data_IF_930639809243
#
_entry.id   IF_930639809243
#
_cell.length_a   1.000
_cell.length_b   1.000
_cell.length_c   1.000
_cell.angle_alpha   90.00
_cell.angle_beta   90.00
_cell.angle_gamma   90.00
#
_symmetry.space_group_name_H-M   'P 1'
#
loop_
_entity.id
_entity.type
_entity.pdbx_description
1 polymer ?
#
# COMPACT_ATOMS: atom_id res chain seq x y z
N UNK A 1 -25.89 -6.15 -46.05
CA UNK A 1 -25.21 -6.05 -44.43
C UNK A 1 -26.08 -6.39 -43.26
N UNK A 2 -26.69 -7.85 -43.76
CA UNK A 2 -27.67 -7.65 -42.62
C UNK A 2 -27.41 -9.58 -42.22
N UNK A 3 -26.22 -10.00 -42.62
CA UNK A 3 -26.62 -11.93 -42.32
C UNK A 3 -25.53 -12.32 -41.21
N UNK A 4 -24.94 -11.26 -41.09
CA UNK A 4 -24.34 -11.32 -39.29
C UNK A 4 -25.17 -11.46 -37.99
N UNK A 5 -26.52 -10.57 -38.24
CA UNK A 5 -27.20 -10.89 -37.18
C UNK A 5 -28.14 -11.85 -36.88
N UNK A 6 -28.73 -12.52 -38.05
CA UNK A 6 -28.88 -14.08 -38.40
C UNK A 6 -28.41 -15.04 -37.68
N UNK A 7 -27.23 -14.96 -38.03
CA UNK A 7 -26.78 -16.45 -37.27
C UNK A 7 -26.61 -16.32 -35.64
N UNK A 8 -27.02 -14.78 -34.89
CA UNK A 8 -26.78 -15.21 -33.63
C UNK A 8 -28.44 -15.26 -33.22
N UNK A 9 -29.28 -15.65 -33.80
CA UNK A 9 -30.81 -15.64 -33.22
C UNK A 9 -30.98 -17.57 -33.35
N UNK A 10 -30.21 -18.43 -34.24
CA UNK A 10 -30.54 -20.02 -34.14
C UNK A 10 -29.45 -20.09 -33.06
N UNK A 11 -29.29 -19.62 -32.60
CA UNK A 11 -28.05 -20.41 -31.93
C UNK A 11 -28.81 -20.99 -30.16
N UNK A 12 -28.34 -22.30 -30.04
CA UNK A 12 -29.25 -22.74 -28.65
C UNK A 12 -29.16 -21.57 -27.08
N UNK A 13 -30.21 -21.32 -26.68
CA UNK A 13 -29.69 -20.85 -25.44
C UNK A 13 -28.48 -21.08 -24.60
N UNK A 14 -27.70 -21.85 -24.49
CA UNK A 14 -26.93 -22.78 -23.58
C UNK A 14 -25.53 -21.78 -24.42
N UNK A 15 -25.36 -22.11 -25.60
CA UNK A 15 -24.06 -21.18 -26.88
C UNK A 15 -23.89 -19.97 -25.99
N UNK A 16 -25.10 -19.33 -26.01
CA UNK A 16 -25.01 -17.46 -25.42
C UNK A 16 -25.33 -17.56 -23.85
N UNK A 17 -24.81 -18.79 -23.26
CA UNK A 17 -24.73 -18.71 -21.85
C UNK A 17 -23.12 -18.84 -21.29
N UNK A 18 -22.68 -19.58 -22.56
CA UNK A 18 -21.02 -19.93 -22.58
C UNK A 18 -19.99 -18.84 -23.31
N UNK A 19 -20.53 -18.04 -24.23
CA UNK A 19 -20.16 -16.89 -24.68
C UNK A 19 -19.64 -15.99 -23.33
N UNK A 20 -21.16 -15.42 -23.01
CA UNK A 20 -20.74 -14.83 -22.04
C UNK A 20 -20.41 -14.60 -20.79
N UNK A 21 -20.49 -16.05 -20.58
CA UNK A 21 -19.32 -16.52 -19.16
C UNK A 21 -17.91 -16.79 -19.38
N UNK A 22 -17.45 -17.23 -20.68
CA UNK A 22 -15.69 -16.54 -21.47
C UNK A 22 -15.31 -15.36 -21.28
N UNK A 23 -16.37 -14.61 -21.91
CA UNK A 23 -16.26 -13.10 -21.76
C UNK A 23 -16.06 -12.48 -20.34
N UNK A 24 -16.70 -12.71 -19.58
CA UNK A 24 -16.50 -12.03 -18.01
C UNK A 24 -15.52 -12.95 -17.69
N UNK A 25 -15.16 -14.05 -17.30
CA UNK A 25 -14.21 -14.84 -16.81
C UNK A 25 -12.65 -14.24 -17.75
N UNK A 26 -12.80 -13.70 -18.83
CA UNK A 26 -11.58 -13.09 -19.52
C UNK A 26 -11.45 -12.02 -18.61
N UNK A 27 -12.16 -10.60 -18.62
CA UNK A 27 -12.47 -9.42 -18.60
C UNK A 27 -11.92 -9.45 -17.03
N UNK A 28 -12.14 -10.27 -15.70
CA UNK A 28 -12.15 -10.51 -14.41
C UNK A 28 -10.48 -10.64 -14.63
N UNK A 29 -10.15 -12.07 -15.30
CA UNK A 29 -8.61 -12.35 -15.28
C UNK A 29 -7.63 -11.02 -15.44
N UNK A 30 -7.79 -10.71 -17.13
CA UNK A 30 -7.32 -9.13 -17.14
C UNK A 30 -7.51 -8.31 -16.06
N UNK A 31 -8.60 -7.87 -16.10
CA UNK A 31 -8.68 -6.73 -14.53
C UNK A 31 -7.60 -7.29 -13.41
N UNK A 32 -7.51 -8.20 -12.86
CA UNK A 32 -7.06 -8.80 -11.82
C UNK A 32 -5.45 -9.03 -12.24
N UNK A 33 -5.29 -9.05 -13.37
CA UNK A 33 -3.72 -9.25 -14.07
C UNK A 33 -2.81 -8.03 -13.95
N UNK A 34 -3.73 -6.75 -14.39
CA UNK A 34 -3.82 -5.41 -14.46
C UNK A 34 -3.74 -4.92 -13.54
N UNK A 35 -4.99 -5.04 -12.30
CA UNK A 35 -4.49 -5.02 -11.06
C UNK A 35 -3.08 -5.23 -10.05
N UNK A 36 -2.39 -6.83 -10.47
CA UNK A 36 -1.00 -6.71 -9.82
C UNK A 36 -0.33 -6.48 -10.69
N UNK A 37 -0.24 -5.84 -11.84
CA UNK A 37 1.02 -5.16 -12.41
C UNK A 37 0.49 -3.85 -12.09
N UNK A 38 -0.32 -3.29 -11.51
CA UNK A 38 -0.34 -1.89 -10.99
C UNK A 38 0.06 -1.51 -9.74
N UNK A 39 -0.18 -2.63 -8.78
CA UNK A 39 0.18 -2.99 -7.54
C UNK A 39 1.58 -2.72 -6.98
N UNK A 40 2.43 -4.00 -8.20
CA UNK A 40 3.28 -4.26 -8.49
C UNK A 40 4.45 -2.78 -8.43
N UNK A 41 4.09 -2.10 -9.70
CA UNK A 41 4.85 -0.47 -9.94
C UNK A 41 4.57 0.04 -8.81
N UNK A 42 3.57 0.57 -8.02
CA UNK A 42 2.60 1.31 -7.32
C UNK A 42 3.89 1.14 -5.85
N UNK A 43 4.28 -0.28 -5.65
CA UNK A 43 4.73 -0.67 -4.23
C UNK A 43 6.44 -0.53 -4.86
N UNK A 44 6.93 -0.64 -6.08
CA UNK A 44 8.01 0.08 -6.30
C UNK A 44 8.17 1.46 -5.80
N UNK A 45 7.37 2.19 -6.48
CA UNK A 45 7.64 3.67 -6.43
C UNK A 45 7.07 3.87 -4.40
N UNK A 46 6.54 3.16 -3.58
CA UNK A 46 6.33 3.78 -2.83
C UNK A 46 7.53 3.08 -1.44
N UNK A 47 8.55 2.13 -2.02
CA UNK A 47 9.45 1.72 -1.49
C UNK A 47 10.84 2.69 -2.00
N UNK A 48 10.78 3.47 -3.28
CA UNK A 48 11.57 4.02 -3.39
C UNK A 48 11.80 5.54 -2.59
N UNK A 49 9.90 6.03 -2.49
CA UNK A 49 9.72 6.65 -1.64
C UNK A 49 10.34 6.83 -0.87
N UNK A 50 10.02 5.54 -0.09
CA UNK A 50 10.56 5.23 1.64
C UNK A 50 11.89 5.28 1.59
N UNK A 51 12.67 4.74 0.61
CA UNK A 51 14.15 4.69 0.63
C UNK A 51 14.85 6.43 0.73
N UNK A 52 14.37 7.24 0.14
CA UNK A 52 14.81 8.29 -0.29
C UNK A 52 14.60 9.52 0.60
N UNK A 53 13.73 8.99 1.36
CA UNK A 53 12.59 9.98 2.81
C UNK A 53 13.74 9.59 3.93
N UNK A 54 14.41 8.03 3.98
CA UNK A 54 15.01 7.43 4.46
C UNK A 54 17.01 7.90 4.54
N UNK A 55 17.23 8.40 3.24
CA UNK A 55 17.82 8.37 2.70
C UNK A 55 19.39 9.07 3.41
N UNK A 56 20.23 8.28 3.78
CA UNK A 56 21.39 8.54 4.88
C UNK A 56 21.08 8.16 6.39
N UNK A 57 20.12 7.47 6.49
CA UNK A 57 19.85 6.89 7.82
C UNK A 57 19.25 5.96 7.91
N UNK A 58 18.53 5.27 6.77
CA UNK A 58 18.75 3.58 6.54
C UNK A 58 19.37 3.12 5.48
N UNK A 59 19.74 2.02 5.06
CA UNK A 59 19.31 0.58 6.10
C UNK A 59 20.69 0.52 7.31
N UNK A 60 21.12 1.43 7.38
CA UNK A 60 22.84 0.87 8.45
C UNK A 60 22.12 2.10 9.77
N UNK A 61 21.88 1.54 10.80
CA UNK A 61 21.32 1.82 12.23
C UNK A 61 22.77 2.96 12.87
N UNK A 62 23.92 2.67 12.73
CA UNK A 62 25.01 3.10 13.02
C UNK A 62 25.05 4.86 12.42
N UNK A 63 24.18 4.93 11.65
CA UNK A 63 23.91 6.47 10.46
C UNK A 63 22.58 7.01 11.18
N UNK A 64 22.11 6.38 12.47
CA UNK A 64 20.62 7.23 12.77
C UNK A 64 21.34 8.12 13.49
N UNK A 65 20.63 9.84 13.41
CA UNK A 65 20.98 10.62 14.03
C UNK A 65 20.99 10.95 15.67
N UNK A 66 21.73 11.58 16.60
CA UNK A 66 20.97 11.37 18.39
C UNK A 66 20.32 11.65 18.23
N UNK A 67 19.43 12.30 17.39
CA UNK A 67 17.66 13.10 17.52
C UNK A 67 16.87 12.57 15.93
N UNK A 68 16.57 10.98 16.72
CA UNK A 68 15.63 10.37 15.92
C UNK A 68 14.93 11.31 15.62
N UNK A 69 13.36 11.25 16.61
CA UNK A 69 12.54 12.22 16.59
C UNK A 69 11.87 13.14 15.66
N UNK A 70 13.25 14.46 15.66
CA UNK A 70 13.39 15.46 14.70
C UNK A 70 13.00 14.93 13.22
N UNK A 71 13.59 13.57 13.36
CA UNK A 71 13.76 13.45 11.06
C UNK A 71 12.98 12.58 11.39
N UNK A 72 12.38 11.90 11.92
CA UNK A 72 11.25 10.89 11.62
C UNK A 72 10.09 11.81 11.06
N UNK A 73 9.70 12.81 12.21
CA UNK A 73 8.74 14.36 11.92
C UNK A 73 8.83 14.71 10.57
N UNK A 74 10.40 15.46 10.39
CA UNK A 74 10.35 16.18 9.12
C UNK A 74 9.88 15.39 7.77
N UNK A 75 10.29 14.12 7.85
CA UNK A 75 10.38 13.14 6.78
C UNK A 75 8.44 12.66 6.52
N UNK A 76 7.71 13.00 7.98
CA UNK A 76 6.51 12.36 7.38
C UNK A 76 5.57 12.62 6.83
N UNK A 77 5.84 14.49 6.31
CA UNK A 77 4.65 14.87 5.12
C UNK A 77 5.09 14.00 3.79
N UNK A 78 6.52 13.40 3.80
CA UNK A 78 6.78 13.12 2.47
C UNK A 78 6.13 11.76 2.09
N UNK A 79 6.45 11.29 3.44
CA UNK A 79 5.81 9.77 3.93
C UNK A 79 4.56 9.55 3.53
N UNK A 80 3.50 10.39 4.25
CA UNK A 80 2.09 10.69 3.80
C UNK A 80 1.87 10.98 2.46
N UNK A 81 1.92 11.54 1.72
CA UNK A 81 1.93 11.58 0.06
C UNK A 81 2.47 10.23 -0.43
N UNK A 82 3.15 9.39 -0.05
CA UNK A 82 3.57 8.60 -0.71
C UNK A 82 2.75 7.38 -0.40
N UNK A 83 1.81 7.37 1.16
CA UNK A 83 0.68 6.51 1.57
C UNK A 83 -0.58 6.72 1.03
N UNK A 84 -0.78 7.96 0.87
CA UNK A 84 -1.87 8.18 -0.06
C UNK A 84 -1.65 8.01 -1.43
N UNK A 85 -0.65 8.11 -2.24
CA UNK A 85 -0.15 7.54 -3.53
C UNK A 85 -0.60 6.59 -3.57
N UNK A 86 -0.21 5.66 -2.44
CA UNK A 86 -0.06 4.26 -2.61
C UNK A 86 -1.74 3.47 -2.42
N UNK A 87 -2.28 4.02 -1.56
CA UNK A 87 -3.41 3.93 -1.05
C UNK A 87 -4.64 2.83 -2.19
N UNK A 88 -4.79 3.42 -3.25
CA UNK A 88 -5.73 3.23 -3.97
C UNK A 88 -5.23 1.76 -4.58
N UNK A 89 -3.96 1.14 -4.84
CA UNK A 89 -3.78 0.29 -5.53
C UNK A 89 -3.51 -0.51 -4.96
N UNK A 90 -4.43 -0.84 -3.61
CA UNK A 90 -4.88 -1.77 -2.73
C UNK A 90 -5.91 -2.65 -2.54
N UNK A 91 -6.11 -3.15 -2.60
CA UNK A 91 -7.43 -4.42 -2.90
C UNK A 91 -8.05 -4.04 -1.32
N UNK A 92 -9.14 -3.77 -1.04
CA UNK A 92 -10.14 -3.41 -0.05
C UNK A 92 -9.76 -4.31 1.56
N UNK A 93 -9.27 -5.10 1.19
CA UNK A 93 -8.90 -5.95 2.21
C UNK A 93 -7.44 -5.71 2.57
N UNK A 94 -6.38 -5.42 2.08
CA UNK A 94 -5.12 -4.79 2.15
C UNK A 94 -4.95 -3.63 2.61
N UNK A 95 -6.06 -2.46 2.06
CA UNK A 95 -6.13 -1.07 2.22
C UNK A 95 -6.32 -1.26 3.70
N UNK A 96 -7.37 -1.82 4.47
CA UNK A 96 -7.68 -2.04 5.80
C UNK A 96 -6.48 -2.50 6.66
N UNK A 97 -5.89 -3.28 6.60
CA UNK A 97 -4.48 -3.52 7.04
C UNK A 97 -3.52 -2.61 6.81
N UNK A 98 -3.43 -2.14 5.78
CA UNK A 98 -2.73 -0.71 5.60
C UNK A 98 -2.74 0.63 6.17
N UNK A 99 -4.34 0.38 6.04
CA UNK A 99 -4.24 2.25 6.95
C UNK A 99 -4.20 1.97 8.55
N UNK A 100 -4.59 0.70 8.84
CA UNK A 100 -4.17 0.21 10.49
C UNK A 100 -2.71 0.52 10.44
N UNK A 101 -1.60 -0.32 9.78
CA UNK A 101 -0.14 -0.03 10.14
C UNK A 101 0.06 1.65 9.91
N UNK A 102 -0.59 2.41 9.08
CA UNK A 102 0.04 3.25 8.98
C UNK A 102 -0.80 4.52 10.18
N UNK A 103 -1.93 3.92 10.55
CA UNK A 103 -2.27 4.46 11.95
C UNK A 103 -1.78 4.25 13.14
N UNK A 104 -1.23 3.29 13.34
CA UNK A 104 -0.44 2.51 14.42
C UNK A 104 1.47 3.49 14.66
N UNK A 105 2.08 3.40 12.79
CA UNK A 105 3.03 4.16 12.94
C UNK A 105 3.15 5.80 13.38
N UNK A 106 1.63 6.02 13.46
CA UNK A 106 1.16 7.50 13.69
C UNK A 106 1.14 7.83 15.11
N UNK A 107 -0.05 7.10 15.47
CA UNK A 107 -0.30 6.87 17.06
C UNK A 107 0.18 6.32 18.01
N UNK A 108 0.61 4.86 18.03
CA UNK A 108 0.64 4.09 18.42
C UNK A 108 -0.51 3.18 18.86
N UNK A 109 -0.14 2.16 19.77
CA UNK A 109 -1.25 0.92 19.73
C UNK A 109 -2.46 1.73 20.91
N UNK A 110 -2.18 2.56 21.24
CA UNK A 110 -3.38 3.66 22.37
C UNK A 110 -4.22 4.04 21.82
N UNK A 111 -4.03 4.19 20.17
CA UNK A 111 -4.95 4.87 19.03
C UNK A 111 -5.28 6.57 20.05
N UNK A 112 -5.50 7.31 20.61
CA UNK A 112 -5.19 8.49 21.08
C UNK A 112 -4.91 9.12 19.99
N UNK A 113 -6.19 9.65 19.67
CA UNK A 113 -5.69 11.15 18.23
C UNK A 113 -5.22 12.26 19.45
N UNK A 114 -4.13 11.84 19.33
CA UNK A 114 -3.18 13.61 19.90
C UNK A 114 -2.67 14.39 18.76
N UNK A 115 -2.73 15.25 18.96
CA UNK A 115 -2.38 16.04 17.38
C UNK A 115 -0.45 15.92 17.27
N UNK A 116 -0.20 15.18 18.07
CA UNK A 116 1.31 15.17 17.81
C UNK A 116 1.49 13.71 17.94
N UNK A 117 2.24 13.51 16.81
CA UNK A 117 3.25 11.86 16.21
C UNK A 117 4.19 11.72 17.49
N UNK A 118 3.64 10.46 17.66
CA UNK A 118 4.21 9.79 19.21
C UNK A 118 5.27 8.55 18.66
N UNK A 119 6.40 8.84 18.53
CA UNK A 119 7.56 8.01 18.30
C UNK A 119 8.34 7.17 19.67
N UNK A 120 7.59 6.70 20.36
CA UNK A 120 8.04 6.63 21.57
C UNK A 120 7.97 4.86 21.55
N UNK A 121 7.11 3.96 20.64
CA UNK A 121 7.09 2.80 20.40
C UNK A 121 8.40 2.84 19.71
N UNK A 122 9.50 3.48 19.29
CA UNK A 122 10.64 3.16 18.07
C UNK A 122 11.90 3.67 18.84
N UNK A 123 11.98 3.79 19.98
CA UNK A 123 12.99 5.27 20.72
C UNK A 123 13.43 3.93 21.88
N UNK A 124 12.68 3.17 22.39
CA UNK A 124 13.22 1.93 23.68
C UNK A 124 14.22 1.07 22.87
N UNK A 125 14.45 1.12 22.04
CA UNK A 125 15.59 0.37 21.43
C UNK A 125 17.04 0.91 21.59
N UNK A 126 16.64 2.61 21.62
CA UNK A 126 18.19 3.69 22.32
C UNK A 126 18.36 3.28 23.20
N UNK A 127 17.82 2.74 24.66
CA UNK A 127 17.66 2.94 25.87
C UNK A 127 18.42 1.75 26.29
N UNK A 128 18.84 0.55 25.97
CA UNK A 128 20.24 -0.35 26.03
C UNK A 128 21.32 0.37 26.49
N UNK A 129 21.36 1.34 27.64
CA UNK A 129 22.70 2.07 27.74
C UNK A 129 22.78 2.47 28.88
N UNK A 130 21.73 2.31 29.74
CA UNK A 130 21.52 2.89 31.04
C UNK A 130 22.28 1.96 32.10
N UNK A 131 23.59 2.30 32.48
CA UNK A 131 24.21 1.75 34.02
C UNK A 131 23.39 1.83 35.71
N UNK A 132 23.27 1.03 36.24
CA UNK A 132 22.68 1.48 37.47
C UNK A 132 23.27 2.73 38.28
N UNK A 133 22.46 3.28 38.45
CA UNK A 133 23.05 4.89 39.76
C UNK A 133 21.44 4.99 40.21
#
# INVERSE_FOLDING_TARGET
MGDLLAGLSDLPPLTIGIALSSFLTGALSGAFLQHRASAKRASDIFRLALLEAFSGMYPTPSNWPSNVDARLRSVYPKLEQAVEAFRPHLSLWRRRSFNQAWFLYRLGEDGREIDVQVYHQYMEFMEAGHPPH
#
